data_IF_725137684496
#
_entry.id   IF_725137684496
#
_cell.length_a   1.000
_cell.length_b   1.000
_cell.length_c   1.000
_cell.angle_alpha   90.00
_cell.angle_beta   90.00
_cell.angle_gamma   90.00
#
_symmetry.space_group_name_H-M   'P 1'
#
loop_
_entity.id
_entity.type
_entity.pdbx_description
1 polymer ?
#
# COMPACT_ATOMS: atom_id res chain seq x y z
N UNK A 1 15.13 5.53 -21.95
CA UNK A 1 15.78 5.66 -20.57
C UNK A 1 14.89 4.96 -19.70
N UNK A 2 14.69 4.48 -18.50
CA UNK A 2 13.71 4.18 -17.87
C UNK A 2 13.25 5.22 -17.11
N UNK A 3 11.63 5.38 -17.15
CA UNK A 3 11.23 6.42 -16.43
C UNK A 3 10.35 6.40 -14.69
N UNK A 4 10.86 7.03 -13.98
CA UNK A 4 10.56 6.40 -12.65
C UNK A 4 9.22 7.63 -11.57
N UNK A 5 8.52 7.10 -11.01
CA UNK A 5 7.69 7.65 -10.46
C UNK A 5 7.57 7.32 -8.99
N UNK A 6 7.32 8.22 -8.26
CA UNK A 6 7.17 8.20 -7.03
C UNK A 6 6.06 7.19 -6.31
N UNK A 7 6.07 5.89 -6.03
CA UNK A 7 4.80 5.49 -5.07
C UNK A 7 4.95 5.66 -3.77
N UNK A 8 3.52 6.32 -3.20
CA UNK A 8 3.52 6.20 -1.96
C UNK A 8 2.89 5.10 -1.32
N UNK A 9 3.12 4.39 -0.09
CA UNK A 9 2.50 3.44 0.38
C UNK A 9 2.25 4.15 1.80
N UNK A 10 0.71 3.93 2.14
CA UNK A 10 -0.21 4.11 3.74
C UNK A 10 0.00 3.03 4.37
N UNK A 11 0.45 2.24 4.16
CA UNK A 11 0.33 0.82 4.92
C UNK A 11 1.48 0.75 6.18
N UNK A 12 2.17 0.56 7.49
CA UNK A 12 2.67 0.69 8.50
C UNK A 12 4.10 0.29 7.59
N UNK A 13 3.89 -1.12 7.50
CA UNK A 13 5.31 -2.13 6.89
C UNK A 13 5.42 -2.05 5.45
N UNK A 14 4.30 -1.42 4.31
CA UNK A 14 4.77 -1.57 2.99
C UNK A 14 3.90 -2.80 2.36
N UNK A 15 4.01 -2.73 1.67
CA UNK A 15 3.77 -4.45 0.64
C UNK A 15 4.38 -4.00 -1.08
N UNK A 16 4.20 -5.86 -1.20
CA UNK A 16 4.93 -6.24 -2.11
C UNK A 16 4.15 -5.82 -3.15
N UNK A 17 4.31 -5.62 -4.20
CA UNK A 17 3.32 -5.15 -5.75
C UNK A 17 3.67 -6.50 -6.63
N UNK A 18 2.69 -7.18 -6.95
CA UNK A 18 3.31 -8.57 -8.12
C UNK A 18 2.44 -7.93 -9.18
N UNK A 19 2.91 -8.26 -10.20
CA UNK A 19 2.70 -8.04 -11.46
C UNK A 19 2.51 -9.76 -12.00
N UNK A 20 1.00 -10.03 -12.63
CA UNK A 20 1.12 -11.25 -13.21
C UNK A 20 1.02 -11.59 -14.87
N UNK A 21 1.19 -12.26 -15.42
CA UNK A 21 1.19 -12.78 -16.38
C UNK A 21 -1.10 -13.02 -16.77
N UNK A 22 -1.78 -12.83 -16.78
CA UNK A 22 -2.61 -12.76 -17.19
C UNK A 22 -3.31 -14.05 -18.59
N UNK A 23 -3.15 -14.21 -18.68
CA UNK A 23 -3.03 -15.46 -20.07
C UNK A 23 -3.08 -16.53 -19.06
N UNK A 24 -1.94 -16.48 -18.32
CA UNK A 24 -1.49 -17.60 -17.64
C UNK A 24 -2.52 -17.66 -16.63
N UNK A 25 -2.83 -16.60 -15.72
CA UNK A 25 -3.83 -17.05 -14.56
C UNK A 25 -5.26 -17.12 -15.21
N UNK A 26 -5.45 -17.13 -16.44
CA UNK A 26 -6.68 -17.38 -16.95
C UNK A 26 -6.98 -18.92 -17.45
N UNK A 27 -5.61 -19.54 -17.71
CA UNK A 27 -5.49 -20.57 -18.45
C UNK A 27 -5.75 -21.76 -16.84
N UNK A 28 -5.10 -21.42 -15.95
CA UNK A 28 -5.02 -21.78 -14.41
C UNK A 28 -6.57 -22.11 -14.30
N UNK A 29 -7.16 -20.44 -14.15
CA UNK A 29 -8.27 -20.12 -13.60
C UNK A 29 -9.80 -21.59 -14.65
N UNK A 30 -9.40 -21.83 -15.69
CA UNK A 30 -10.38 -22.93 -16.47
C UNK A 30 -9.69 -23.82 -16.78
N UNK A 31 -8.87 -24.22 -15.74
CA UNK A 31 -8.12 -25.90 -15.93
C UNK A 31 -9.28 -26.80 -15.02
N UNK A 32 -9.67 -27.82 -15.65
CA UNK A 32 -10.37 -28.74 -15.21
C UNK A 32 -9.75 -29.52 -14.06
N UNK A 33 -7.90 -29.41 -13.99
CA UNK A 33 -7.74 -30.12 -12.84
C UNK A 33 -7.27 -29.11 -11.39
N UNK A 34 -7.23 -29.63 -10.64
CA UNK A 34 -6.71 -28.75 -9.63
C UNK A 34 -5.43 -28.35 -9.73
N UNK A 35 -4.83 -26.77 -9.85
CA UNK A 35 -3.65 -26.72 -9.67
C UNK A 35 -3.37 -26.31 -8.53
N UNK A 36 -2.51 -27.32 -7.51
CA UNK A 36 -1.98 -26.78 -6.15
C UNK A 36 -0.82 -25.96 -5.90
N UNK A 37 -0.01 -25.22 -6.85
CA UNK A 37 0.74 -24.47 -7.04
C UNK A 37 1.04 -22.92 -6.91
N UNK A 38 1.20 -22.00 -5.84
CA UNK A 38 0.97 -21.02 -6.39
C UNK A 38 1.08 -19.98 -7.90
N UNK A 39 0.76 -19.14 -7.92
CA UNK A 39 1.22 -18.30 -9.24
C UNK A 39 2.51 -17.80 -9.35
N UNK A 40 3.33 -17.46 -10.03
CA UNK A 40 4.65 -16.90 -10.15
C UNK A 40 4.48 -15.74 -10.76
N UNK A 41 4.58 -14.28 -9.91
CA UNK A 41 4.41 -13.12 -10.55
C UNK A 41 5.82 -13.22 -11.12
N UNK A 42 5.44 -12.44 -12.74
CA UNK A 42 6.07 -12.13 -13.56
C UNK A 42 7.47 -11.13 -13.04
N UNK A 43 7.19 -10.02 -12.17
CA UNK A 43 7.76 -8.98 -11.77
C UNK A 43 6.98 -8.55 -10.25
N UNK A 44 7.86 -8.41 -9.16
CA UNK A 44 7.55 -8.00 -8.12
C UNK A 44 8.59 -6.45 -7.72
N UNK A 45 7.80 -5.75 -7.08
CA UNK A 45 8.63 -4.27 -6.20
C UNK A 45 7.65 -4.25 -5.09
N UNK A 46 8.93 -4.33 -4.08
CA UNK A 46 8.41 -3.87 -2.56
C UNK A 46 8.60 -2.35 -1.93
N UNK A 47 7.47 -1.73 -2.46
CA UNK A 47 6.63 -0.72 -1.46
C UNK A 47 7.09 -0.69 0.44
N UNK A 48 8.27 0.33 0.03
CA UNK A 48 8.60 1.07 1.82
C UNK A 48 6.93 1.42 2.77
N UNK A 49 6.73 1.26 3.51
CA UNK A 49 5.56 1.11 4.08
C UNK A 49 5.73 2.92 4.87
N UNK A 50 4.53 3.31 5.61
CA UNK A 50 4.83 4.57 6.39
C UNK A 50 5.57 4.50 7.62
N UNK A 51 6.02 3.42 7.63
CA UNK A 51 7.04 3.51 9.04
C UNK A 51 7.97 3.90 8.58
N UNK A 52 8.85 4.23 7.37
CA UNK A 52 9.84 4.72 6.25
C UNK A 52 9.52 6.29 6.29
N UNK A 53 8.13 6.76 6.60
CA UNK A 53 7.80 8.14 6.26
C UNK A 53 9.13 8.82 7.39
N UNK A 54 9.90 9.67 6.49
CA UNK A 54 10.97 10.51 7.39
C UNK A 54 10.60 11.69 8.69
N UNK A 55 9.27 11.58 8.67
CA UNK A 55 8.65 12.53 10.14
C UNK A 55 7.82 10.63 11.01
N UNK A 56 8.08 10.16 10.68
CA UNK A 56 7.91 8.88 11.41
C UNK A 56 8.37 8.38 12.71
N UNK A 57 7.82 8.93 13.95
CA UNK A 57 8.75 8.53 15.17
C UNK A 57 8.18 6.85 16.07
N UNK A 58 9.16 6.12 16.37
CA UNK A 58 8.79 4.57 16.79
C UNK A 58 7.92 4.82 17.65
N UNK A 59 8.19 5.57 18.80
CA UNK A 59 7.65 5.55 20.50
C UNK A 59 6.15 6.39 20.26
N UNK A 60 5.58 7.29 19.19
CA UNK A 60 4.87 7.72 19.01
C UNK A 60 3.55 6.91 17.92
N UNK A 61 3.66 6.07 17.56
CA UNK A 61 3.54 5.07 16.37
C UNK A 61 1.96 5.67 15.30
N UNK A 62 2.09 7.17 15.36
CA UNK A 62 1.51 7.44 13.85
C UNK A 62 1.46 7.52 12.96
N UNK A 63 0.69 6.54 12.47
CA UNK A 63 0.31 6.49 11.14
C UNK A 63 -0.11 7.88 10.02
N UNK A 64 -1.16 8.26 10.75
CA UNK A 64 -1.91 9.46 9.87
C UNK A 64 -1.16 10.65 9.31
N UNK A 65 -1.83 10.63 7.97
CA UNK A 65 -0.52 11.33 7.39
C UNK A 65 0.84 11.10 7.26
N UNK A 66 1.54 9.99 7.01
CA UNK A 66 2.86 9.32 7.02
C UNK A 66 2.37 8.33 5.71
N UNK A 67 3.03 8.18 4.61
CA UNK A 67 3.67 7.05 3.85
C UNK A 67 5.43 6.85 3.63
N UNK A 68 5.26 5.64 2.95
CA UNK A 68 6.47 5.39 2.69
C UNK A 68 6.61 5.75 1.12
N UNK A 69 7.84 6.17 0.65
CA UNK A 69 8.18 6.17 -0.54
C UNK A 69 8.97 5.44 -1.28
N UNK A 70 8.64 5.32 -2.46
CA UNK A 70 9.49 3.87 -3.40
C UNK A 70 9.37 4.70 -4.83
N UNK A 71 10.82 4.30 -5.44
CA UNK A 71 11.10 4.91 -7.20
C UNK A 71 10.91 3.63 -7.36
N UNK A 72 9.89 3.72 -8.42
CA UNK A 72 9.20 2.62 -9.28
C UNK A 72 8.86 2.56 -10.77
N UNK A 73 9.49 1.64 -11.62
CA UNK A 73 9.18 2.01 -13.27
C UNK A 73 8.02 2.60 -13.35
N UNK A 74 8.09 3.32 -14.31
CA UNK A 74 6.55 4.11 -14.46
C UNK A 74 5.81 2.78 -15.61
N UNK A 75 6.60 2.21 -16.29
CA UNK A 75 5.76 0.79 -16.99
C UNK A 75 5.04 -0.16 -16.10
N UNK A 76 6.13 -0.61 -15.28
CA UNK A 76 5.76 -1.39 -14.38
C UNK A 76 4.01 -0.72 -13.38
N UNK A 77 4.51 0.32 -12.77
CA UNK A 77 3.42 0.79 -12.22
C UNK A 77 1.72 1.10 -13.03
N UNK A 78 1.89 1.68 -14.22
CA UNK A 78 0.89 1.67 -14.80
C UNK A 78 -0.04 0.42 -15.12
N UNK A 79 0.92 -0.97 -15.18
CA UNK A 79 0.35 -2.09 -16.00
C UNK A 79 0.00 -2.94 -14.64
N UNK A 80 0.43 -2.27 -13.31
CA UNK A 80 0.06 -3.22 -11.91
C UNK A 80 -0.74 -2.01 -11.98
N UNK A 81 -1.53 -1.04 -12.30
CA UNK A 81 -2.61 -0.32 -11.96
C UNK A 81 -3.74 -0.83 -12.61
N UNK A 82 -3.19 -0.91 -13.92
CA UNK A 82 -4.49 -1.61 -14.78
C UNK A 82 -4.78 -3.43 -14.62
N UNK A 83 -4.34 -4.21 -13.78
CA UNK A 83 -4.38 -5.25 -12.94
C UNK A 83 -4.93 -4.99 -11.93
N UNK A 84 -5.21 -4.03 -11.38
CA UNK A 84 -5.55 -3.91 -9.32
C UNK A 84 -6.21 -2.63 -9.65
N UNK A 85 -6.88 -2.03 -10.24
CA UNK A 85 -7.73 -0.41 -10.21
C UNK A 85 -8.48 -0.81 -9.33
N UNK A 86 -9.45 -2.12 -8.35
CA UNK A 86 -10.94 -1.96 -8.23
C UNK A 86 -10.09 -2.51 -6.76
N UNK A 87 -8.56 -2.42 -6.47
CA UNK A 87 -8.03 -3.05 -5.07
C UNK A 87 -8.20 -2.08 -4.63
N UNK A 88 -8.37 -2.74 -2.83
CA UNK A 88 -8.63 -1.77 -1.81
C UNK A 88 -7.81 -1.17 -1.68
N UNK A 89 -6.18 -1.21 -2.20
CA UNK A 89 -4.94 -0.56 -1.99
C UNK A 89 -5.30 0.96 -2.79
N UNK A 90 -5.52 0.75 -4.02
CA UNK A 90 -5.97 1.68 -4.96
C UNK A 90 -6.79 2.56 -4.50
N UNK A 91 -8.30 1.91 -4.33
CA UNK A 91 -9.99 2.87 -4.15
C UNK A 91 -9.30 3.12 -2.98
N UNK A 92 -8.96 3.08 -1.97
CA UNK A 92 -8.91 3.69 -0.84
C UNK A 92 -7.61 4.68 -0.87
N UNK A 93 -7.04 5.43 -1.56
CA UNK A 93 -5.58 5.97 -2.00
C UNK A 93 -4.53 5.35 -0.74
N UNK A 94 -4.70 4.26 -0.52
CA UNK A 94 -3.87 3.69 0.84
C UNK A 94 -2.41 3.27 -0.52
N UNK A 95 -1.97 3.23 -1.24
CA UNK A 95 -1.46 2.87 -2.68
C UNK A 95 -1.33 4.01 -3.69
N UNK A 96 -0.89 4.94 -4.09
CA UNK A 96 -0.82 5.59 -5.17
C UNK A 96 0.61 6.38 -5.60
N UNK A 97 0.51 6.80 -6.62
CA UNK A 97 1.90 7.61 -7.26
C UNK A 97 1.52 8.68 -8.04
N UNK A 98 2.65 9.65 -7.99
CA UNK A 98 3.09 11.14 -8.39
C UNK A 98 4.35 10.73 -8.91
N UNK A 99 4.21 11.88 -10.13
CA UNK A 99 5.36 12.05 -10.85
C UNK A 99 6.66 12.54 -10.47
N UNK A 100 6.44 13.36 -9.48
CA UNK A 100 8.21 13.50 -8.72
C UNK A 100 8.15 13.45 -7.44
N UNK A 101 8.89 13.66 -6.73
CA UNK A 101 8.99 13.46 -5.08
C UNK A 101 8.01 14.54 -4.35
N UNK A 102 8.08 15.92 -4.83
CA UNK A 102 7.84 17.47 -4.20
C UNK A 102 6.03 17.26 -4.32
N UNK A 103 5.45 16.35 -5.56
CA UNK A 103 4.30 16.12 -5.76
C UNK A 103 3.77 14.99 -4.72
N UNK A 104 4.06 14.14 -4.48
CA UNK A 104 4.23 12.84 -3.58
C UNK A 104 3.74 13.89 -2.14
N UNK A 105 4.74 14.68 -1.84
CA UNK A 105 4.91 15.74 -0.72
C UNK A 105 3.48 16.10 -0.36
N UNK A 106 3.12 16.80 -1.92
CA UNK A 106 1.83 17.58 -1.86
C UNK A 106 0.64 17.17 -1.90
N UNK A 107 0.60 15.56 -2.25
CA UNK A 107 -0.50 14.97 -1.92
C UNK A 107 -0.71 14.02 -0.67
N UNK A 108 0.29 13.82 -0.29
CA UNK A 108 0.44 13.05 1.20
C UNK A 108 -0.35 14.67 2.08
N UNK A 109 0.49 16.05 2.50
CA UNK A 109 -0.31 16.99 2.82
C UNK A 109 -1.48 16.93 2.92
N UNK A 110 -2.46 16.63 1.45
CA UNK A 110 -3.69 16.75 1.55
C UNK A 110 -4.40 15.89 2.21
N UNK A 111 -3.92 14.77 2.08
CA UNK A 111 -4.43 13.18 2.84
C UNK A 111 -4.34 13.14 4.50
N UNK A 112 -3.52 14.03 4.82
CA UNK A 112 -2.50 14.45 6.48
C UNK A 112 -3.97 14.47 7.79
N UNK A 113 -5.12 14.55 7.13
CA UNK A 113 -6.43 14.60 8.01
C UNK A 113 -7.27 13.24 7.93
N UNK A 114 -6.82 12.64 6.85
CA UNK A 114 -7.98 11.41 6.19
C UNK A 114 -7.40 10.25 7.15
N UNK A 115 -8.08 9.44 7.47
CA UNK A 115 -7.74 8.48 7.97
C UNK A 115 -7.57 7.26 7.33
N UNK A 116 -6.38 5.99 7.62
CA UNK A 116 -6.64 4.79 6.39
C UNK A 116 -7.28 4.11 6.97
N UNK A 117 -7.89 4.14 8.22
CA UNK A 117 -8.22 2.63 9.38
C UNK A 117 -7.05 1.72 9.79
N UNK A 118 -5.83 2.11 9.51
CA UNK A 118 -4.99 1.16 10.27
C UNK A 118 -4.46 2.17 11.44
N UNK A 119 -4.78 3.05 11.83
CA UNK A 119 -4.50 3.42 12.63
C UNK A 119 -5.39 3.22 14.14
N UNK A 120 -3.96 3.41 14.97
CA UNK A 120 -4.37 2.86 16.26
C UNK A 120 -6.14 3.62 16.93
N UNK A 121 -6.76 3.09 17.90
CA UNK A 121 -8.23 3.60 17.94
C UNK A 121 -7.62 4.16 19.06
N UNK A 122 -8.49 5.67 18.92
CA UNK A 122 -8.56 6.78 20.40
C UNK A 122 -8.58 6.49 21.50
N UNK A 123 -7.68 6.33 22.56
CA UNK A 123 -8.10 5.90 24.10
C UNK A 123 -9.64 6.47 24.83
N UNK A 124 -9.59 8.17 24.36
CA UNK A 124 -10.62 8.62 24.46
C UNK A 124 -11.99 8.43 23.98
N UNK A 125 -12.38 7.68 23.25
CA UNK A 125 -13.45 7.04 22.42
C UNK A 125 -13.27 5.92 21.77
N UNK A 126 -12.98 4.81 22.53
CA UNK A 126 -13.06 3.43 22.48
C UNK A 126 -14.97 3.12 22.02
N UNK A 127 -14.44 1.39 21.13
CA UNK A 127 -16.01 1.12 21.17
C UNK A 127 -16.56 0.90 21.74
N UNK A 128 -17.54 0.29 22.25
CA UNK A 128 -18.19 0.23 23.21
C UNK A 128 -18.23 -0.88 24.20
N UNK A 129 -17.40 -2.17 24.00
CA UNK A 129 -17.22 -3.33 23.83
C UNK A 129 -15.66 -3.38 23.97
N UNK A 130 -15.26 -2.46 23.93
CA UNK A 130 -13.72 -2.48 24.47
C UNK A 130 -13.13 -1.27 25.68
N UNK A 131 -12.55 -2.33 26.72
CA UNK A 131 -12.03 -1.95 28.27
C UNK A 131 -10.41 -1.52 27.56
N UNK A 132 -9.59 -0.43 28.92
CA UNK A 132 -8.68 0.05 28.84
C UNK A 132 -7.91 -1.25 29.47
N UNK A 133 -7.10 -1.75 29.17
CA UNK A 133 -6.23 -2.86 30.06
C UNK A 133 -5.61 -2.03 30.61
N UNK A 134 -5.92 -2.30 32.67
CA UNK A 134 -5.14 -1.85 33.49
C UNK A 134 -3.91 -2.43 33.59
N UNK A 135 -2.77 -1.95 34.02
CA UNK A 135 -1.24 -2.26 33.89
C UNK A 135 -1.14 -2.55 35.21
N UNK A 136 -0.56 -3.69 34.98
CA UNK A 136 -0.24 -4.47 36.61
C UNK A 136 1.10 -3.68 37.02
#
# INVERSE_FOLDING_TARGET
MAKFITVLCRLPSGVELELHDLDSLKERANSAAPIGLASVPRQSVLLNGAKHDPTYHPAEGRLLGRAGRTQVEEDFWNEWLKQNERNDLVTRKLVFAEASPTKADAALAELSKERTGLEGNDPDNLPKDVSKLEKE
#
